data_IF_368520278912
#
_entry.id   IF_368520278912
#
_cell.length_a   1.000
_cell.length_b   1.000
_cell.length_c   1.000
_cell.angle_alpha   90.00
_cell.angle_beta   90.00
_cell.angle_gamma   90.00
#
_symmetry.space_group_name_H-M   'P 1'
#
loop_
_entity.id
_entity.type
_entity.pdbx_description
1 polymer ?
#
# COMPACT_ATOMS: atom_id res chain seq x y z
N UNK A 1 -26.76 -44.81 -13.42
CA UNK A 1 -26.94 -44.02 -12.57
C UNK A 1 -26.39 -42.83 -12.26
N UNK A 2 -26.24 -42.18 -12.89
CA UNK A 2 -25.14 -40.81 -11.78
C UNK A 2 -25.73 -40.04 -10.60
N UNK A 3 -25.37 -39.82 -9.85
CA UNK A 3 -25.51 -39.22 -8.71
C UNK A 3 -25.38 -37.64 -8.75
N UNK A 4 -26.53 -36.81 -9.01
CA UNK A 4 -26.79 -35.70 -9.28
C UNK A 4 -25.69 -34.87 -7.98
N UNK A 5 -24.58 -34.50 -8.11
CA UNK A 5 -24.04 -33.19 -7.61
C UNK A 5 -24.73 -32.04 -7.39
N UNK A 6 -25.48 -31.38 -6.45
CA UNK A 6 -26.17 -30.57 -6.18
C UNK A 6 -24.94 -29.38 -6.15
N UNK A 7 -25.02 -28.38 -7.22
CA UNK A 7 -23.79 -27.49 -6.54
C UNK A 7 -24.28 -26.42 -6.02
N UNK A 8 -24.32 -26.34 -5.24
CA UNK A 8 -24.75 -24.52 -4.35
C UNK A 8 -23.87 -24.20 -5.54
N UNK A 9 -25.06 -23.15 -5.73
CA UNK A 9 -24.06 -21.87 -6.56
C UNK A 9 -23.21 -21.06 -6.08
N UNK A 10 -22.64 -21.06 -4.86
CA UNK A 10 -21.64 -19.99 -3.81
C UNK A 10 -21.48 -19.39 -4.97
N UNK A 11 -22.53 -18.14 -4.84
CA UNK A 11 -22.40 -16.89 -5.87
C UNK A 11 -21.01 -16.57 -5.84
N UNK A 12 -20.53 -15.88 -7.03
CA UNK A 12 -18.92 -15.69 -6.86
C UNK A 12 -18.31 -14.05 -6.19
N UNK A 13 -18.42 -14.30 -5.01
CA UNK A 13 -18.02 -12.95 -4.31
C UNK A 13 -18.37 -11.52 -4.71
N UNK A 14 -19.66 -11.07 -4.05
CA UNK A 14 -19.89 -10.22 -4.06
C UNK A 14 -19.16 -9.26 -2.54
N UNK A 15 -18.38 -9.21 -2.65
CA UNK A 15 -17.50 -9.22 -1.31
C UNK A 15 -16.79 -7.94 -1.31
N UNK A 16 -16.10 -7.67 -2.59
CA UNK A 16 -15.65 -6.47 -2.51
C UNK A 16 -16.78 -5.48 -2.82
N UNK A 17 -17.09 -4.00 -1.53
CA UNK A 17 -17.67 -3.23 -1.75
C UNK A 17 -16.98 -2.42 -3.22
N UNK A 18 -17.67 -2.51 -4.00
CA UNK A 18 -17.41 -1.13 -5.11
C UNK A 18 -16.96 -0.03 -4.65
N UNK A 19 -16.81 0.87 -3.80
CA UNK A 19 -16.48 1.77 -2.95
C UNK A 19 -14.86 1.43 -2.58
N UNK A 20 -14.62 0.37 -1.86
CA UNK A 20 -13.51 -0.25 -1.62
C UNK A 20 -12.41 -0.19 -2.70
N UNK A 21 -13.08 -0.71 -3.59
CA UNK A 21 -12.31 -0.78 -5.01
C UNK A 21 -11.99 0.29 -5.84
N UNK A 22 -12.98 0.96 -5.69
CA UNK A 22 -12.54 2.58 -6.01
C UNK A 22 -12.00 3.60 -5.44
N UNK A 23 -11.57 3.22 -4.24
CA UNK A 23 -10.94 3.84 -2.77
C UNK A 23 -9.61 3.48 -3.59
N UNK A 24 -9.28 2.07 -3.12
CA UNK A 24 -7.86 1.46 -3.47
C UNK A 24 -7.27 1.89 -4.72
N UNK A 25 -8.01 1.68 -5.75
CA UNK A 25 -7.51 2.50 -7.04
C UNK A 25 -7.08 3.69 -7.07
N UNK A 26 -8.07 4.54 -6.50
CA UNK A 26 -7.14 6.19 -6.19
C UNK A 26 -6.38 6.33 -6.11
N UNK A 27 -6.48 5.80 -4.26
CA UNK A 27 -4.93 6.05 -3.59
C UNK A 27 -3.95 5.59 -4.22
N UNK A 28 -3.65 4.19 -4.87
CA UNK A 28 -2.64 3.59 -5.79
C UNK A 28 -2.06 5.12 -6.69
N UNK A 29 -3.40 5.32 -7.57
CA UNK A 29 -2.77 6.44 -8.64
C UNK A 29 -1.90 7.80 -7.81
N UNK A 30 -2.80 8.01 -7.05
CA UNK A 30 -2.56 9.22 -6.26
C UNK A 30 -0.94 9.00 -5.44
N UNK A 31 -0.67 7.93 -4.93
CA UNK A 31 0.88 7.68 -4.24
C UNK A 31 1.89 7.40 -5.11
N UNK A 32 1.34 6.98 -6.83
CA UNK A 32 2.38 6.80 -7.80
C UNK A 32 2.71 8.18 -8.75
N UNK A 33 1.47 8.63 -8.31
CA UNK A 33 2.31 10.27 -9.04
C UNK A 33 3.10 11.13 -8.03
N UNK A 34 2.94 10.60 -6.59
CA UNK A 34 3.48 11.32 -5.83
C UNK A 34 5.14 10.95 -6.39
N UNK A 35 5.26 9.50 -6.08
CA UNK A 35 6.30 8.83 -7.18
C UNK A 35 6.89 9.31 -8.13
N UNK A 36 6.36 9.51 -8.93
CA UNK A 36 6.87 10.20 -10.53
C UNK A 36 7.39 11.72 -10.35
N UNK A 37 6.59 12.21 -9.50
CA UNK A 37 7.05 13.69 -9.13
C UNK A 37 8.30 13.96 -8.53
N UNK A 38 8.77 13.13 -7.61
CA UNK A 38 9.75 13.26 -6.79
C UNK A 38 9.56 13.13 -5.50
N UNK A 39 8.48 13.35 -5.51
CA UNK A 39 7.97 13.26 -3.47
C UNK A 39 8.17 12.61 -3.20
N UNK A 40 9.61 11.92 -2.85
CA UNK A 40 10.47 11.01 -2.05
C UNK A 40 11.12 11.14 -1.65
N UNK A 41 11.46 11.52 -0.22
CA UNK A 41 12.41 10.95 0.64
C UNK A 41 13.71 10.81 0.34
N UNK A 42 14.86 11.02 0.30
CA UNK A 42 16.39 10.69 0.09
C UNK A 42 16.62 9.39 0.71
N UNK A 43 16.85 8.18 0.59
CA UNK A 43 17.20 7.33 1.59
C UNK A 43 18.49 7.50 1.87
N UNK A 44 19.32 8.21 1.50
CA UNK A 44 20.61 8.81 2.09
C UNK A 44 20.48 9.67 3.40
N UNK A 45 19.50 10.85 3.39
CA UNK A 45 19.32 11.45 4.63
C UNK A 45 18.18 10.54 5.19
N UNK A 46 17.81 9.73 5.17
CA UNK A 46 17.10 8.76 5.88
C UNK A 46 17.99 8.05 6.71
N UNK A 47 18.71 7.23 6.39
CA UNK A 47 19.91 6.27 6.65
C UNK A 47 20.71 7.57 7.63
N UNK A 48 21.35 8.51 7.08
CA UNK A 48 22.07 9.25 8.53
C UNK A 48 21.18 10.07 9.61
N UNK A 49 20.11 9.85 9.28
CA UNK A 49 19.35 10.48 10.37
C UNK A 49 18.98 9.23 11.36
N UNK A 50 18.97 8.07 10.80
CA UNK A 50 18.67 6.80 11.96
C UNK A 50 20.12 6.52 12.49
N UNK A 51 21.26 6.50 11.68
CA UNK A 51 22.38 6.46 12.46
C UNK A 51 22.62 7.36 13.56
N UNK A 52 22.25 8.99 13.38
CA UNK A 52 22.54 9.49 14.83
C UNK A 52 21.36 9.21 15.87
N UNK A 53 20.78 8.65 15.87
CA UNK A 53 19.40 8.30 16.92
C UNK A 53 20.31 7.37 18.10
N UNK A 54 21.33 6.64 16.91
CA UNK A 54 22.33 5.84 18.54
C UNK A 54 23.60 6.90 19.33
N UNK A 55 23.67 8.23 18.70
CA UNK A 55 24.24 9.33 19.25
C UNK A 55 23.97 10.23 20.12
N UNK A 56 24.69 11.10 21.03
CA UNK A 56 24.47 12.68 21.68
C UNK A 56 24.23 13.65 20.73
N UNK A 57 23.70 13.67 19.70
CA UNK A 57 23.22 14.49 18.80
C UNK A 57 22.27 14.04 17.26
N UNK A 58 21.18 13.75 17.66
CA UNK A 58 20.19 13.39 16.77
C UNK A 58 20.21 14.27 15.62
N UNK A 59 20.27 13.81 14.64
CA UNK A 59 20.21 15.06 12.92
C UNK A 59 18.84 15.28 13.18
N UNK A 60 18.00 16.23 12.83
CA UNK A 60 16.56 16.78 12.19
C UNK A 60 15.99 15.67 11.38
N UNK A 61 14.89 15.28 11.27
CA UNK A 61 14.29 14.61 10.25
C UNK A 61 14.42 15.08 8.76
N UNK A 62 14.62 14.42 8.14
CA UNK A 62 14.61 14.44 6.67
C UNK A 62 13.69 14.74 6.24
N UNK A 63 13.02 15.87 5.13
CA UNK A 63 12.19 16.20 4.67
C UNK A 63 12.13 15.64 2.68
#
# INVERSE_FOLDING_TARGET
MMRRFSMEARAPTAHVSLPLAQKRRRLTVEALADVNDGNTLDYRAVQAWADSLDHDGPLSLPR
#
